data_IF_297252544781
#
_entry.id   IF_297252544781
#
_cell.length_a   1.000
_cell.length_b   1.000
_cell.length_c   1.000
_cell.angle_alpha   90.00
_cell.angle_beta   90.00
_cell.angle_gamma   90.00
#
_symmetry.space_group_name_H-M   'P 1'
#
loop_
_entity.id
_entity.type
_entity.pdbx_description
1 polymer ?
#
# COMPACT_ATOMS: atom_id res chain seq x y z
N UNK A 1 31.54 18.42 -5.65
CA UNK A 1 30.32 18.52 -5.36
C UNK A 1 30.39 18.50 -3.65
N UNK A 2 30.90 19.67 -3.08
CA UNK A 2 31.25 19.16 -1.33
C UNK A 2 29.78 18.87 -0.66
N UNK A 3 29.37 18.10 -0.04
CA UNK A 3 28.18 18.14 0.38
C UNK A 3 28.17 18.20 1.68
N UNK A 4 27.17 19.13 1.83
CA UNK A 4 26.62 20.28 3.51
C UNK A 4 26.55 18.94 4.15
N UNK A 5 26.96 19.09 5.88
CA UNK A 5 26.71 18.16 6.96
C UNK A 5 25.06 17.75 6.84
N UNK A 6 24.35 18.70 6.11
CA UNK A 6 22.69 18.65 6.48
C UNK A 6 22.36 17.79 5.20
N UNK A 7 22.90 17.28 4.12
CA UNK A 7 22.88 16.94 2.87
C UNK A 7 23.22 15.59 3.23
N UNK A 8 23.74 15.03 4.08
CA UNK A 8 24.88 13.85 4.25
C UNK A 8 23.48 13.04 5.22
N UNK A 9 23.15 14.29 6.24
CA UNK A 9 22.01 13.34 7.21
C UNK A 9 20.37 13.66 6.46
N UNK A 10 20.18 14.32 5.67
CA UNK A 10 18.99 13.96 4.86
C UNK A 10 18.75 12.70 4.03
N UNK A 11 20.32 12.24 3.41
CA UNK A 11 20.53 10.63 2.42
C UNK A 11 20.50 9.19 3.34
N UNK A 12 21.02 9.92 4.75
CA UNK A 12 20.85 8.94 5.82
C UNK A 12 19.39 8.52 6.40
N UNK A 13 18.53 9.39 5.97
CA UNK A 13 17.15 9.56 6.54
C UNK A 13 16.68 8.87 5.46
N UNK A 14 16.41 9.42 4.23
CA UNK A 14 15.83 8.83 3.22
C UNK A 14 16.02 7.29 3.21
N UNK A 15 17.41 6.78 3.36
CA UNK A 15 18.03 5.40 3.18
C UNK A 15 17.28 4.65 4.24
N UNK A 16 17.10 5.00 5.52
CA UNK A 16 16.38 4.37 6.56
C UNK A 16 14.75 4.42 6.42
N UNK A 17 14.18 5.60 5.97
CA UNK A 17 13.16 5.49 5.52
C UNK A 17 12.56 4.67 4.84
N UNK A 18 13.35 4.84 3.82
CA UNK A 18 12.94 3.53 2.27
C UNK A 18 12.99 2.18 3.26
N UNK A 19 14.11 1.49 3.67
CA UNK A 19 14.68 0.59 4.53
C UNK A 19 13.30 -0.36 5.52
N UNK A 20 12.84 0.45 6.51
CA UNK A 20 11.78 0.67 7.01
C UNK A 20 10.75 0.18 6.41
N UNK A 21 10.17 1.39 5.70
CA UNK A 21 9.06 0.94 4.25
C UNK A 21 8.93 -0.63 3.68
N UNK A 22 10.36 -0.66 3.36
CA UNK A 22 10.34 -2.06 2.60
C UNK A 22 10.17 -3.32 3.62
N UNK A 23 10.43 -3.04 5.17
CA UNK A 23 10.41 -3.83 6.13
C UNK A 23 9.22 -4.05 6.25
N UNK A 24 8.16 -3.14 6.42
CA UNK A 24 6.67 -3.08 6.51
C UNK A 24 6.05 -4.03 5.74
N UNK A 25 6.09 -4.14 4.25
CA UNK A 25 6.23 -5.18 3.40
C UNK A 25 5.96 -6.65 3.67
N UNK A 26 7.33 -6.83 4.24
CA UNK A 26 7.85 -8.46 5.00
C UNK A 26 6.59 -8.91 5.99
N UNK A 27 7.00 -7.22 6.94
CA UNK A 27 5.55 -8.15 8.16
C UNK A 27 4.58 -8.39 7.63
N UNK A 28 3.77 -6.85 6.60
CA UNK A 28 2.80 -7.39 6.29
C UNK A 28 2.20 -9.39 5.31
N UNK A 29 3.58 -9.51 5.15
CA UNK A 29 3.39 -10.57 4.40
C UNK A 29 3.26 -11.72 5.91
N UNK A 30 4.35 -11.80 6.14
CA UNK A 30 4.10 -12.57 7.96
C UNK A 30 3.16 -12.39 8.73
N UNK A 31 2.15 -11.49 8.21
CA UNK A 31 1.29 -10.94 9.26
C UNK A 31 -0.19 -11.81 8.42
N UNK A 32 -0.19 -12.01 6.91
CA UNK A 32 -0.65 -12.47 6.22
C UNK A 32 -0.69 -14.46 6.26
N UNK A 33 0.76 -14.84 6.55
CA UNK A 33 0.47 -16.25 6.54
C UNK A 33 0.41 -16.93 8.01
N UNK A 34 0.37 -16.09 9.14
CA UNK A 34 0.00 -15.99 10.21
C UNK A 34 -1.65 -15.70 10.73
N UNK A 35 -2.67 -15.33 9.65
CA UNK A 35 -3.87 -15.48 9.68
C UNK A 35 -4.21 -14.15 10.13
N UNK A 36 -3.13 -13.05 10.50
CA UNK A 36 -3.44 -11.74 11.58
C UNK A 36 -4.26 -10.66 10.49
N UNK A 37 -5.71 -10.22 10.77
CA UNK A 37 -6.35 -10.02 10.03
C UNK A 37 -5.66 -8.38 9.59
N UNK A 38 -6.03 -8.21 8.15
CA UNK A 38 -5.07 -6.78 7.42
C UNK A 38 -5.80 -5.77 8.39
N UNK A 39 -6.91 -5.55 8.61
CA UNK A 39 -7.55 -4.37 9.65
C UNK A 39 -6.91 -4.20 10.91
N UNK A 40 -6.51 -5.24 11.61
CA UNK A 40 -6.02 -5.06 13.13
C UNK A 40 -4.79 -4.99 12.95
N UNK A 41 -3.89 -5.23 12.05
CA UNK A 41 -2.43 -5.14 11.98
C UNK A 41 -2.25 -3.36 11.62
N UNK A 42 -2.83 -2.97 10.93
CA UNK A 42 -3.47 -1.86 10.11
C UNK A 42 -3.09 -0.44 11.45
N UNK A 43 -4.31 -1.04 12.25
CA UNK A 43 -4.95 -0.07 13.57
C UNK A 43 -3.87 -0.87 14.67
N UNK A 44 -3.25 -1.44 15.01
CA UNK A 44 -1.74 -2.05 15.95
C UNK A 44 -0.83 -0.98 15.59
N UNK A 45 -0.60 -1.30 14.15
CA UNK A 45 0.83 -0.15 13.67
C UNK A 45 0.65 0.96 14.11
N UNK A 46 -0.50 2.10 13.83
CA UNK A 46 -0.54 3.43 13.96
C UNK A 46 -0.80 3.60 15.63
N UNK A 47 -1.55 2.73 16.18
CA UNK A 47 -1.83 2.97 17.53
C UNK A 47 -0.87 3.04 18.20
N UNK A 48 0.53 2.36 17.92
CA UNK A 48 1.63 2.17 18.33
C UNK A 48 2.53 3.33 18.09
N UNK A 49 2.14 3.48 16.79
CA UNK A 49 3.28 4.95 16.07
C UNK A 49 2.89 6.43 16.76
N UNK A 50 1.55 6.16 16.91
CA UNK A 50 0.70 7.37 17.51
C UNK A 50 0.93 7.76 18.86
N UNK A 51 1.52 6.50 19.96
CA UNK A 51 1.37 6.47 20.95
C UNK A 51 3.17 6.89 21.33
N UNK A 52 4.27 6.29 20.50
CA UNK A 52 5.48 6.79 19.96
C UNK A 52 5.69 8.37 20.15
N UNK A 53 5.04 8.83 18.74
CA UNK A 53 5.13 10.06 18.74
C UNK A 53 4.45 11.03 19.42
N UNK A 54 2.98 10.84 19.88
CA UNK A 54 2.11 11.79 20.76
C UNK A 54 3.41 12.39 21.51
N UNK A 55 3.94 12.23 22.24
CA UNK A 55 5.09 13.02 23.23
C UNK A 55 5.62 14.26 22.44
N UNK A 56 6.01 13.95 21.54
CA UNK A 56 6.85 14.73 20.44
C UNK A 56 6.32 15.81 20.21
N UNK A 57 5.15 15.71 19.63
CA UNK A 57 4.34 15.99 18.73
C UNK A 57 3.32 16.95 19.26
N UNK A 58 2.93 16.86 20.56
CA UNK A 58 1.69 17.32 21.07
C UNK A 58 1.83 18.85 20.96
N UNK A 59 2.77 19.81 21.58
CA UNK A 59 3.22 20.84 21.18
C UNK A 59 2.65 21.97 20.43
N UNK A 60 3.23 20.96 19.32
CA UNK A 60 2.96 21.40 18.03
C UNK A 60 1.52 21.40 17.21
N UNK A 61 0.80 20.13 17.91
CA UNK A 61 -0.52 19.88 17.54
C UNK A 61 -1.52 21.13 18.40
N UNK A 62 -1.11 21.31 19.21
CA UNK A 62 -1.91 22.56 20.53
C UNK A 62 -1.60 23.77 19.58
N UNK A 63 -0.22 24.04 19.13
CA UNK A 63 -0.25 25.30 18.43
C UNK A 63 -1.08 25.69 17.61
N UNK A 64 -1.16 24.63 16.61
CA UNK A 64 -1.58 24.53 15.22
C UNK A 64 -3.27 24.39 15.51
N UNK A 65 -3.83 24.25 16.80
CA UNK A 65 -5.52 23.51 16.90
C UNK A 65 -6.27 24.08 16.38
N UNK A 66 -6.34 25.02 15.88
CA UNK A 66 -7.17 26.31 15.30
C UNK A 66 -7.37 25.54 13.72
N UNK A 67 -5.71 25.29 13.20
CA UNK A 67 -5.83 25.24 11.61
C UNK A 67 -6.54 23.95 11.52
N UNK A 68 -5.99 23.08 12.43
CA UNK A 68 -6.35 21.17 12.60
C UNK A 68 -8.22 20.76 12.89
N UNK A 69 -8.61 22.01 13.16
CA UNK A 69 -9.93 22.19 13.88
C UNK A 69 -10.69 22.48 12.48
N UNK A 70 -10.46 24.01 11.83
CA UNK A 70 -10.82 24.44 10.88
C UNK A 70 -10.48 23.55 9.11
N UNK A 71 -9.80 23.09 9.16
CA UNK A 71 -9.41 21.66 8.35
C UNK A 71 -9.81 20.19 8.57
N UNK A 72 -10.72 20.20 9.76
CA UNK A 72 -11.08 18.84 10.49
C UNK A 72 -11.48 17.84 9.19
N UNK A 73 -12.03 17.90 8.49
CA UNK A 73 -12.80 17.11 7.00
C UNK A 73 -11.39 17.11 6.15
N UNK A 74 -10.76 17.54 5.96
CA UNK A 74 -9.27 17.62 4.61
C UNK A 74 -8.89 16.82 6.08
N UNK A 75 -8.33 16.52 6.98
CA UNK A 75 -7.04 15.59 7.71
C UNK A 75 -8.11 14.13 8.33
N UNK A 76 -9.67 14.23 8.39
CA UNK A 76 -10.17 13.38 8.07
C UNK A 76 -9.98 12.26 6.35
N UNK A 77 -10.90 12.86 6.34
CA UNK A 77 -10.52 12.37 4.28
C UNK A 77 -9.04 11.81 4.20
N UNK A 78 -8.24 12.34 4.12
CA UNK A 78 -6.89 12.31 4.01
C UNK A 78 -6.52 10.83 5.08
N UNK A 79 -6.72 11.31 6.76
CA UNK A 79 -6.48 9.86 7.35
C UNK A 79 -7.37 8.53 6.88
N UNK A 80 -8.69 8.85 6.61
CA UNK A 80 -9.27 7.43 6.15
C UNK A 80 -8.59 7.02 4.94
N UNK A 81 -8.38 8.07 3.71
CA UNK A 81 -8.08 7.28 2.73
C UNK A 81 -6.68 6.87 2.87
N UNK A 82 -5.45 7.88 3.08
CA UNK A 82 -4.46 7.78 2.98
C UNK A 82 -3.74 6.36 3.57
N UNK A 83 -4.01 6.37 5.17
CA UNK A 83 -3.75 5.40 6.43
C UNK A 83 -4.90 4.10 6.42
N UNK A 84 -6.36 4.62 6.47
CA UNK A 84 -6.98 3.35 6.88
C UNK A 84 -7.21 2.53 5.72
N UNK A 85 -7.84 2.83 5.01
CA UNK A 85 -7.61 2.31 3.54
C UNK A 85 -6.77 1.43 2.50
N UNK A 86 -5.71 2.39 2.36
CA UNK A 86 -4.81 2.16 1.78
C UNK A 86 -3.34 0.93 1.71
N UNK A 87 -3.33 1.38 3.19
CA UNK A 87 -2.75 0.45 4.08
C UNK A 87 -3.46 -1.26 4.65
N UNK A 88 -5.16 -1.12 4.80
CA UNK A 88 -5.74 -2.02 4.74
C UNK A 88 -5.87 -2.91 3.60
N UNK A 89 -5.82 -2.32 2.52
CA UNK A 89 -6.03 -2.91 0.86
C UNK A 89 -4.72 -3.37 0.91
N UNK A 90 -3.63 -2.69 0.70
CA UNK A 90 -1.89 -3.10 0.76
C UNK A 90 -1.94 -4.59 1.52
N UNK A 91 -2.06 -4.62 2.85
CA UNK A 91 -2.27 -5.91 3.68
C UNK A 91 -3.31 -7.17 3.12
N UNK A 92 -4.18 -6.77 3.15
CA UNK A 92 -5.17 -7.61 2.34
C UNK A 92 -4.73 -8.45 1.10
N UNK A 93 -4.18 -7.03 0.21
CA UNK A 93 -3.41 -7.86 -1.35
C UNK A 93 -2.34 -8.99 -1.00
N UNK A 94 -1.92 -8.79 0.32
CA UNK A 94 -0.63 -9.57 0.62
C UNK A 94 -1.37 -11.26 0.68
N UNK A 95 -2.34 -11.09 0.98
CA UNK A 95 -2.96 -13.06 1.24
C UNK A 95 -2.70 -13.24 0.42
N UNK A 96 -3.48 -12.76 -1.07
CA UNK A 96 -3.34 -13.40 -2.60
C UNK A 96 -2.27 -12.92 -2.93
N UNK A 97 -1.19 -12.06 -2.82
CA UNK A 97 0.11 -11.84 -3.33
C UNK A 97 1.00 -12.47 -3.01
N UNK A 98 2.07 -12.34 -4.02
CA UNK A 98 3.77 -12.02 -3.60
C UNK A 98 3.91 -10.82 -3.23
N UNK A 99 4.88 -10.54 -2.07
CA UNK A 99 5.55 -9.13 -1.78
C UNK A 99 6.00 -8.48 -2.95
N UNK A 100 6.95 -8.82 -3.86
CA UNK A 100 7.62 -8.46 -4.94
C UNK A 100 6.24 -7.81 -5.84
N UNK A 101 5.19 -8.79 -5.81
CA UNK A 101 4.05 -8.26 -6.56
C UNK A 101 3.65 -6.71 -6.21
N UNK A 102 3.46 -6.81 -4.78
CA UNK A 102 2.31 -5.86 -3.90
C UNK A 102 3.75 -4.52 -4.28
N UNK A 103 5.00 -4.90 -4.17
CA UNK A 103 6.17 -3.24 -4.36
C UNK A 103 5.98 -2.95 -5.82
N UNK A 104 6.00 -3.54 -6.43
CA UNK A 104 5.94 -3.56 -8.02
C UNK A 104 4.57 -2.32 -8.11
N UNK A 105 3.31 -3.32 -7.61
CA UNK A 105 1.82 -2.34 -8.32
C UNK A 105 2.48 -0.99 -7.33
N UNK A 106 3.43 -0.55 -6.11
CA UNK A 106 3.32 0.16 -5.47
C UNK A 106 4.22 1.43 -6.10
N UNK A 107 5.19 0.47 -7.19
CA UNK A 107 6.27 1.31 -7.70
C UNK A 107 5.31 2.20 -9.37
N UNK A 108 4.78 2.00 -8.95
CA UNK A 108 3.94 2.46 -10.63
C UNK A 108 3.00 4.10 -10.03
N UNK A 109 2.56 4.01 -8.67
CA UNK A 109 1.73 5.59 -8.00
C UNK A 109 2.63 6.36 -8.91
N UNK A 110 4.25 6.61 -8.54
CA UNK A 110 4.79 8.13 -9.32
C UNK A 110 4.18 8.22 -10.52
N UNK A 111 4.00 6.98 -11.46
CA UNK A 111 3.79 7.21 -12.79
C UNK A 111 2.67 7.75 -12.88
N UNK A 112 1.19 6.96 -12.35
CA UNK A 112 0.13 7.71 -12.26
C UNK A 112 0.29 8.66 -11.63
N UNK A 113 0.40 9.34 -10.75
CA UNK A 113 0.87 10.61 -10.36
C UNK A 113 0.99 11.65 -11.38
N UNK A 114 2.33 11.45 -12.17
CA UNK A 114 2.51 11.95 -13.53
C UNK A 114 1.66 11.95 -14.64
N UNK A 115 1.02 10.91 -14.72
CA UNK A 115 -0.07 11.01 -15.48
C UNK A 115 -1.45 11.82 -15.40
N UNK A 116 -2.13 11.45 -14.22
CA UNK A 116 -3.20 12.64 -13.91
C UNK A 116 -2.64 14.46 -14.07
N UNK A 117 -1.81 14.73 -13.11
CA UNK A 117 -1.03 15.87 -12.80
C UNK A 117 -0.85 15.98 -14.26
N UNK A 118 -0.52 15.63 -15.58
CA UNK A 118 -0.63 15.97 -17.09
C UNK A 118 -1.67 16.25 -17.54
N UNK A 119 -2.50 15.10 -17.68
CA UNK A 119 -3.91 15.37 -17.88
C UNK A 119 -4.92 16.43 -17.20
N UNK A 120 -4.92 16.66 -15.81
CA UNK A 120 -5.55 17.93 -15.20
C UNK A 120 -4.60 19.04 -15.23
N UNK A 121 -3.94 19.19 -16.02
CA UNK A 121 -2.77 20.08 -16.31
C UNK A 121 -2.54 20.80 -14.74
N UNK A 122 -2.74 20.18 -14.55
CA UNK A 122 -1.82 21.10 -13.21
C UNK A 122 -0.10 21.21 -12.48
N UNK A 123 0.62 20.61 -13.87
CA UNK A 123 2.29 21.17 -13.94
C UNK A 123 2.03 20.68 -15.25
N UNK A 124 3.17 21.25 -16.05
CA UNK A 124 4.10 20.81 -16.75
C UNK A 124 4.97 19.61 -17.18
N UNK A 125 4.50 18.36 -17.89
CA UNK A 125 5.43 17.33 -18.12
C UNK A 125 6.46 17.71 -18.91
N UNK A 126 7.77 17.41 -18.56
CA UNK A 126 9.27 17.94 -18.85
C UNK A 126 9.14 16.59 -20.02
N UNK A 127 9.46 16.36 -21.32
CA UNK A 127 10.15 15.22 -22.03
C UNK A 127 10.69 14.19 -21.48
N UNK A 128 11.53 14.85 -20.42
CA UNK A 128 12.44 13.92 -19.85
C UNK A 128 11.77 12.77 -19.08
N UNK A 129 10.80 13.49 -18.51
CA UNK A 129 9.85 12.97 -16.93
C UNK A 129 8.94 11.96 -17.59
N UNK A 130 8.37 12.32 -19.26
CA UNK A 130 7.66 11.04 -19.80
C UNK A 130 8.62 10.06 -20.57
N UNK A 131 9.99 10.14 -20.58
CA UNK A 131 10.74 9.13 -20.82
C UNK A 131 10.73 8.22 -20.06
N UNK A 132 11.54 8.94 -18.47
CA UNK A 132 11.44 8.23 -17.32
C UNK A 132 10.25 7.28 -17.24
N UNK A 133 8.74 7.65 -17.18
CA UNK A 133 7.52 7.21 -16.88
C UNK A 133 7.21 5.91 -17.54
N UNK A 134 7.85 5.75 -18.96
CA UNK A 134 7.90 4.42 -19.89
C UNK A 134 8.74 3.36 -19.81
N UNK A 135 9.82 4.54 -19.47
CA UNK A 135 11.23 3.30 -18.83
C UNK A 135 10.75 2.57 -17.27
N UNK A 136 10.32 3.33 -16.67
CA UNK A 136 9.75 2.36 -15.46
C UNK A 136 8.57 1.31 -15.52
N UNK A 137 7.31 1.79 -16.58
CA UNK A 137 6.68 0.87 -16.71
C UNK A 137 7.41 -0.03 -17.65
N UNK A 138 8.10 -0.13 -18.35
CA UNK A 138 9.01 -1.31 -19.03
C UNK A 138 9.49 -2.28 -17.64
N UNK A 139 10.41 -1.81 -16.95
CA UNK A 139 10.98 -2.34 -16.12
C UNK A 139 9.90 -3.22 -15.40
N UNK A 140 8.89 -2.39 -15.18
CA UNK A 140 7.90 -3.27 -14.27
C UNK A 140 7.33 -4.55 -14.88
N UNK A 141 6.92 -3.95 -16.35
CA UNK A 141 6.27 -4.90 -16.78
C UNK A 141 7.40 -6.25 -17.20
N UNK A 142 8.39 -5.99 -17.33
CA UNK A 142 9.92 -7.21 -17.67
C UNK A 142 10.03 -7.76 -16.20
N UNK A 143 9.55 -7.20 -15.18
CA UNK A 143 9.84 -7.91 -13.57
C UNK A 143 8.59 -9.31 -13.45
N UNK A 144 7.61 -7.93 -13.59
CA UNK A 144 6.00 -9.01 -13.63
C UNK A 144 6.21 -10.05 -14.75
N UNK A 145 6.70 -10.23 -15.47
CA UNK A 145 6.45 -11.19 -16.99
C UNK A 145 7.69 -12.26 -16.42
N UNK A 146 9.02 -11.97 -15.38
CA UNK A 146 10.27 -12.62 -15.35
C UNK A 146 10.76 -12.27 -16.30
N UNK A 147 10.72 -11.04 -17.76
CA UNK A 147 11.35 -11.53 -19.17
C UNK A 147 11.36 -12.95 -19.94
N UNK A 148 10.22 -13.45 -19.16
CA UNK A 148 9.65 -14.63 -20.22
C UNK A 148 8.45 -14.24 -21.10
N UNK A 149 9.07 -14.92 -22.76
CA UNK A 149 8.25 -14.46 -23.46
C UNK A 149 6.74 -15.66 -23.56
N UNK A 150 6.65 -16.67 -23.10
CA UNK A 150 5.75 -17.51 -22.64
C UNK A 150 4.82 -16.71 -21.76
N UNK A 151 5.48 -16.51 -20.86
CA UNK A 151 4.63 -15.58 -19.70
C UNK A 151 3.66 -14.48 -20.56
N UNK A 152 4.51 -14.39 -21.48
CA UNK A 152 3.53 -12.90 -21.93
C UNK A 152 3.09 -13.69 -23.42
N UNK A 153 2.91 -14.23 -23.46
CA UNK A 153 2.07 -15.39 -24.94
C UNK A 153 0.92 -15.72 -23.75
N UNK A 154 0.93 -16.11 -22.60
CA UNK A 154 0.34 -16.92 -21.97
C UNK A 154 -0.38 -16.15 -20.99
N UNK A 155 -0.33 -14.82 -20.84
CA UNK A 155 -0.95 -13.76 -19.93
C UNK A 155 -2.83 -14.00 -20.76
N UNK A 156 -3.47 -15.16 -20.39
CA UNK A 156 -4.77 -15.43 -20.54
C UNK A 156 -5.72 -14.29 -19.37
N UNK A 157 -6.35 -13.42 -20.45
CA UNK A 157 -7.37 -12.51 -18.80
C UNK A 157 -8.18 -13.69 -18.71
N UNK A 158 -8.50 -14.73 -19.31
CA UNK A 158 -9.52 -15.42 -18.96
C UNK A 158 -9.57 -15.95 -17.15
N UNK A 159 -7.97 -16.01 -17.03
CA UNK A 159 -7.61 -16.95 -15.33
C UNK A 159 -8.11 -15.81 -14.87
N UNK A 160 -7.81 -14.29 -14.93
CA UNK A 160 -8.75 -13.29 -13.83
C UNK A 160 -10.07 -13.87 -13.91
N UNK A 161 -10.55 -14.08 -14.49
CA UNK A 161 -11.99 -15.11 -14.22
C UNK A 161 -12.25 -16.09 -13.69
N UNK A 162 -11.63 -17.03 -13.81
CA UNK A 162 -11.01 -17.94 -13.14
C UNK A 162 -10.88 -18.24 -11.85
N UNK A 163 -10.26 -17.20 -11.93
CA UNK A 163 -9.77 -16.57 -9.88
C UNK A 163 -10.70 -16.07 -9.22
N UNK A 164 -11.48 -15.22 -9.87
CA UNK A 164 -12.63 -14.54 -9.68
C UNK A 164 -13.65 -15.78 -8.83
N UNK A 165 -14.06 -16.56 -9.75
CA UNK A 165 -14.90 -17.44 -9.18
C UNK A 165 -14.42 -18.34 -8.37
N UNK A 166 -12.90 -18.67 -8.22
CA UNK A 166 -12.88 -19.44 -7.14
C UNK A 166 -12.25 -18.62 -5.77
N UNK A 167 -12.14 -17.74 -5.64
CA UNK A 167 -12.53 -16.21 -4.69
C UNK A 167 -14.13 -16.64 -4.33
N UNK A 168 -15.21 -16.44 -5.45
CA UNK A 168 -16.50 -16.81 -4.78
C UNK A 168 -16.96 -17.80 -4.39
N UNK A 169 -15.99 -19.07 -4.65
CA UNK A 169 -16.11 -20.24 -4.31
C UNK A 169 -16.19 -20.62 -3.24
N UNK A 170 -14.66 -19.68 -2.55
CA UNK A 170 -14.39 -19.63 -1.30
C UNK A 170 -14.90 -18.99 -0.14
N UNK A 171 -15.22 -18.27 -0.43
CA UNK A 171 -15.88 -16.86 0.23
C UNK A 171 -17.70 -17.54 0.76
N UNK A 172 -18.08 -17.95 -0.26
CA UNK A 172 -19.17 -18.99 -0.01
C UNK A 172 -19.08 -20.58 1.09
N UNK A 173 -17.61 -20.91 0.80
CA UNK A 173 -17.46 -22.12 1.75
C UNK A 173 -17.15 -21.29 3.23
N UNK A 174 -16.39 -20.29 3.79
CA UNK A 174 -16.23 -19.86 4.50
C UNK A 174 -17.06 -19.43 5.57
N UNK A 175 -18.03 -18.47 3.85
CA UNK A 175 -19.59 -18.30 4.92
C UNK A 175 -20.28 -19.81 5.19
N UNK A 176 -20.50 -20.93 4.71
CA UNK A 176 -21.13 -21.39 5.68
C UNK A 176 -20.48 -22.59 6.32
N UNK A 177 -19.28 -22.70 6.34
CA UNK A 177 -18.50 -23.53 7.99
C UNK A 177 -18.89 -21.95 9.14
N UNK A 178 -18.86 -20.50 9.28
CA UNK A 178 -19.34 -19.90 9.58
C UNK A 178 -20.93 -20.53 10.39
N UNK A 179 -21.78 -20.72 9.37
CA UNK A 179 -23.02 -21.07 9.89
C UNK A 179 -23.00 -22.36 10.51
N UNK A 180 -22.68 -23.25 9.73
CA UNK A 180 -22.60 -24.55 10.82
C UNK A 180 -21.65 -24.65 11.70
N UNK A 181 -20.95 -23.44 12.13
CA UNK A 181 -20.27 -23.47 13.73
C UNK A 181 -21.18 -22.75 14.67
N UNK A 182 -21.97 -21.74 14.02
CA UNK A 182 -22.94 -20.87 14.73
C UNK A 182 -24.41 -21.97 15.32
N UNK A 183 -24.64 -22.77 14.29
CA UNK A 183 -25.66 -23.36 14.45
C UNK A 183 -25.37 -24.85 15.57
N UNK A 184 -23.84 -24.83 15.69
CA UNK A 184 -23.31 -25.88 16.38
C UNK A 184 -23.37 -24.94 17.92
N UNK A 185 -23.20 -24.20 17.73
CA UNK A 185 -23.38 -23.45 19.10
C UNK A 185 -24.83 -22.75 20.01
N UNK A 186 -25.70 -22.62 18.91
CA UNK A 186 -26.89 -22.40 19.16
C UNK A 186 -27.81 -23.66 19.66
N UNK A 187 -27.47 -24.87 19.82
CA UNK A 187 -28.06 -26.44 19.96
C UNK A 187 -27.43 -26.73 21.51
N UNK A 188 -26.34 -26.47 21.83
CA UNK A 188 -25.72 -26.34 23.11
C UNK A 188 -26.13 -25.98 23.99
#
# INVERSE_FOLDING_TARGET
>A
MTFKSSDRLAYILLILASLFWAGNFVIGKFASIYEIPAFSLNFYRWFFVWIILFPFTYKEIYKNKKYIIENFRLFLVLGVTGITIFNSVVYYSLYFTQVISGILMISTIPVMIILISSVLKIEKTNNFQIIGVILSLVGVFCIITKADLEVIKNLDFNNIEADYKRLIYLNKHVENLFRMKAKKISNN
#
